data_IF_219317794088
#
_entry.id   IF_219317794088
#
_cell.length_a   1.000
_cell.length_b   1.000
_cell.length_c   1.000
_cell.angle_alpha   90.00
_cell.angle_beta   90.00
_cell.angle_gamma   90.00
#
_symmetry.space_group_name_H-M   'P 1'
#
loop_
_entity.id
_entity.type
_entity.pdbx_description
1 polymer ?
#
# COMPACT_ATOMS: atom_id res chain seq x y z
N UNK A 1 42.25 -12.69 -34.13
CA UNK A 1 40.84 -13.04 -34.32
C UNK A 1 40.56 -13.04 -32.89
N UNK A 2 41.27 -13.74 -31.96
CA UNK A 2 41.23 -13.36 -30.32
C UNK A 2 40.72 -12.30 -30.16
N UNK A 3 42.08 -11.46 -30.27
CA UNK A 3 42.35 -9.95 -29.50
C UNK A 3 41.14 -9.38 -30.41
N UNK A 4 41.29 -9.32 -31.35
CA UNK A 4 39.25 -8.47 -32.36
C UNK A 4 38.05 -8.71 -31.06
N UNK A 5 37.85 -10.22 -31.10
CA UNK A 5 36.60 -10.35 -30.27
C UNK A 5 36.91 -9.79 -28.90
N UNK A 6 37.99 -9.79 -28.02
CA UNK A 6 37.98 -9.23 -27.31
C UNK A 6 37.73 -7.59 -27.17
N UNK A 7 38.26 -7.32 -28.19
CA UNK A 7 37.84 -5.52 -27.93
C UNK A 7 36.63 -4.93 -28.50
N UNK A 8 36.09 -5.61 -29.25
CA UNK A 8 34.67 -5.61 -29.76
C UNK A 8 33.50 -6.46 -28.16
N UNK A 9 33.68 -7.34 -27.77
CA UNK A 9 32.89 -7.29 -26.79
C UNK A 9 33.36 -6.55 -25.44
N UNK A 10 34.57 -6.07 -25.16
CA UNK A 10 34.56 -5.07 -24.14
C UNK A 10 34.28 -3.65 -24.63
N UNK A 11 34.28 -3.07 -25.43
CA UNK A 11 33.54 -2.00 -26.36
C UNK A 11 31.92 -1.99 -26.27
N UNK A 12 31.39 -3.31 -26.76
CA UNK A 12 29.86 -3.47 -26.76
C UNK A 12 29.64 -3.37 -25.25
N UNK A 13 29.82 -4.37 -24.37
CA UNK A 13 29.97 -4.19 -22.98
C UNK A 13 29.62 -2.48 -22.36
N UNK A 14 31.10 -1.92 -22.68
CA UNK A 14 30.36 -0.12 -22.32
C UNK A 14 30.36 0.31 -22.92
N UNK A 15 29.61 -0.11 -24.47
CA UNK A 15 28.33 1.15 -25.03
C UNK A 15 27.21 0.60 -24.72
N UNK A 16 26.55 -0.34 -24.41
CA UNK A 16 25.46 -0.52 -23.54
C UNK A 16 25.46 -0.05 -21.90
N UNK A 17 26.47 0.76 -21.30
CA UNK A 17 25.97 1.94 -20.19
C UNK A 17 25.93 3.17 -21.09
N UNK A 18 26.43 3.29 -22.12
CA UNK A 18 26.36 4.79 -22.41
C UNK A 18 25.24 5.25 -23.75
N UNK A 19 24.41 4.23 -23.53
CA UNK A 19 22.46 4.57 -24.36
C UNK A 19 21.73 5.17 -22.58
N UNK A 20 21.87 6.10 -22.03
CA UNK A 20 21.06 6.60 -21.15
C UNK A 20 20.33 7.82 -21.73
N UNK A 21 19.20 6.70 -22.50
CA UNK A 21 18.05 7.84 -22.45
C UNK A 21 17.62 8.95 -21.48
N UNK A 22 17.57 10.06 -21.73
CA UNK A 22 17.14 11.19 -21.19
C UNK A 22 16.98 11.09 -20.03
N UNK A 23 17.33 10.29 -18.47
CA UNK A 23 17.08 10.67 -17.74
C UNK A 23 16.94 11.80 -16.83
N UNK A 24 15.53 11.89 -15.87
CA UNK A 24 15.36 13.54 -15.81
C UNK A 24 16.62 13.82 -14.57
N UNK A 25 16.45 15.01 -14.16
CA UNK A 25 17.70 15.12 -13.05
C UNK A 25 17.73 14.75 -12.05
N UNK A 26 16.87 14.31 -11.85
CA UNK A 26 15.60 13.15 -10.37
C UNK A 26 16.54 11.80 -10.17
N UNK A 27 16.41 11.43 -11.58
CA UNK A 27 16.62 9.67 -12.12
C UNK A 27 18.39 9.89 -12.12
N UNK A 28 19.08 10.78 -12.39
CA UNK A 28 20.81 10.53 -11.61
C UNK A 28 21.17 11.22 -10.21
N UNK A 29 19.76 11.77 -9.93
CA UNK A 29 20.23 12.07 -8.37
C UNK A 29 19.72 10.77 -7.38
N UNK A 30 19.03 10.54 -7.81
CA UNK A 30 18.23 8.97 -6.95
C UNK A 30 19.20 8.15 -7.07
N UNK A 31 20.41 7.48 -8.49
CA UNK A 31 21.00 6.67 -8.94
C UNK A 31 22.56 7.12 -7.97
N UNK A 32 22.71 8.53 -7.89
CA UNK A 32 23.88 8.98 -6.82
C UNK A 32 24.11 8.58 -5.66
N UNK A 33 22.77 9.18 -4.99
CA UNK A 33 22.09 9.13 -3.51
C UNK A 33 22.22 7.50 -3.47
N UNK A 34 21.73 6.37 -4.34
CA UNK A 34 21.56 5.04 -3.73
C UNK A 34 22.93 4.45 -3.84
N UNK A 35 24.16 5.23 -4.44
CA UNK A 35 25.54 4.61 -4.52
C UNK A 35 26.31 4.97 -3.06
N UNK A 36 26.06 6.24 -2.93
CA UNK A 36 26.16 7.24 -1.74
C UNK A 36 26.07 6.72 -0.30
N UNK A 37 24.48 6.49 -0.18
CA UNK A 37 23.60 6.90 1.12
C UNK A 37 22.64 6.06 0.62
N UNK A 38 22.67 4.55 0.77
CA UNK A 38 21.45 3.50 0.08
C UNK A 38 20.99 3.44 1.58
N UNK A 39 20.99 3.54 2.62
CA UNK A 39 20.20 3.98 3.92
C UNK A 39 19.50 4.55 4.00
N UNK A 40 19.94 5.97 3.73
CA UNK A 40 19.29 7.08 3.86
C UNK A 40 18.15 7.20 2.62
N UNK A 41 18.40 7.06 2.00
CA UNK A 41 17.34 7.22 0.46
C UNK A 41 16.59 5.62 0.23
N UNK A 42 16.75 4.43 0.90
CA UNK A 42 15.85 4.00 1.36
C UNK A 42 14.79 4.32 2.74
N UNK A 43 15.17 4.86 3.26
CA UNK A 43 14.39 5.15 4.60
C UNK A 43 13.54 5.94 3.83
N UNK A 44 13.87 7.24 2.93
CA UNK A 44 12.91 8.15 2.60
C UNK A 44 11.79 7.64 1.53
N UNK A 45 12.36 6.75 0.68
CA UNK A 45 11.27 5.98 -0.25
C UNK A 45 10.31 5.42 0.73
N UNK A 46 10.60 4.66 1.55
CA UNK A 46 9.33 3.71 2.61
C UNK A 46 8.84 4.79 3.08
N UNK A 47 9.10 5.65 3.99
CA UNK A 47 8.63 6.74 4.27
C UNK A 47 7.68 7.57 3.65
N UNK A 48 7.83 7.98 2.32
CA UNK A 48 6.53 8.10 1.02
C UNK A 48 5.74 7.17 1.10
N UNK A 49 6.23 6.19 0.90
CA UNK A 49 5.98 4.99 0.29
C UNK A 49 4.64 4.82 1.24
N UNK A 50 4.86 4.86 2.48
CA UNK A 50 4.09 4.58 4.04
C UNK A 50 3.16 5.53 3.95
N UNK A 51 3.14 6.88 3.53
CA UNK A 51 1.72 8.07 3.69
C UNK A 51 1.10 7.49 2.53
N UNK A 52 1.90 7.30 1.27
CA UNK A 52 0.71 6.96 0.00
C UNK A 52 0.31 5.82 -0.13
N UNK A 53 0.22 4.94 0.56
CA UNK A 53 -0.62 3.51 0.44
C UNK A 53 -1.35 3.74 1.28
N UNK A 54 -1.64 3.94 2.15
CA UNK A 54 -3.28 4.24 3.14
C UNK A 54 -4.42 5.24 2.22
N UNK A 55 -3.71 6.20 1.69
CA UNK A 55 -4.70 6.75 0.79
C UNK A 55 -5.08 6.20 -0.84
N UNK A 56 -4.46 5.15 -1.25
CA UNK A 56 -4.56 4.40 -2.36
C UNK A 56 -5.15 3.01 -2.08
N UNK A 57 -5.07 2.69 -1.07
CA UNK A 57 -5.53 1.16 -0.78
C UNK A 57 -6.98 1.18 -0.48
N UNK A 58 -7.48 0.47 -1.50
CA UNK A 58 -9.15 0.28 -0.70
C UNK A 58 -9.14 -0.36 0.34
N UNK A 59 -8.64 -1.29 1.24
CA UNK A 59 -8.22 -2.03 1.84
C UNK A 59 -8.25 -1.61 3.19
N UNK A 60 -8.02 -0.02 3.34
CA UNK A 60 -7.99 0.66 4.43
C UNK A 60 -9.19 0.87 5.18
N UNK A 61 -10.37 1.01 4.27
CA UNK A 61 -11.88 0.75 4.40
C UNK A 61 -11.82 -0.13 5.73
N UNK A 62 -11.55 -0.90 4.93
CA UNK A 62 -11.48 -2.35 5.98
C UNK A 62 -11.29 -2.75 7.30
N UNK A 63 -9.99 -1.87 7.57
CA UNK A 63 -9.51 -1.84 8.49
C UNK A 63 -10.38 -1.00 9.60
N UNK A 64 -10.78 -0.25 9.00
CA UNK A 64 -11.48 0.91 10.17
C UNK A 64 -13.30 0.43 10.37
N UNK A 65 -13.71 -0.75 9.37
CA UNK A 65 -14.70 -1.08 10.00
C UNK A 65 -14.56 -2.37 10.50
N UNK A 66 -13.52 -2.56 10.74
CA UNK A 66 -12.76 -3.98 11.84
C UNK A 66 -13.01 -3.19 13.39
N UNK A 67 -12.26 -2.09 13.19
CA UNK A 67 -12.23 -1.28 14.39
C UNK A 67 -13.42 -1.09 14.96
N UNK A 68 -14.73 -0.73 14.19
CA UNK A 68 -15.95 0.06 14.49
C UNK A 68 -16.86 -1.25 15.08
N UNK A 69 -16.80 -2.47 14.29
CA UNK A 69 -17.15 -3.75 14.40
C UNK A 69 -16.82 -3.94 15.97
N UNK A 70 -15.50 -4.20 16.96
CA UNK A 70 -16.06 -5.04 17.60
C UNK A 70 -16.22 -4.54 18.72
N UNK A 71 -16.99 -4.94 19.45
CA UNK A 71 -17.85 -4.13 20.87
C UNK A 71 -16.99 -4.76 21.87
N UNK A 72 -16.22 -3.44 22.28
CA UNK A 72 -15.04 -3.75 23.62
C UNK A 72 -16.24 -3.40 25.27
N UNK A 73 -17.30 -2.41 24.55
CA UNK A 73 -18.62 -2.25 25.70
C UNK A 73 -19.13 -3.03 25.30
N UNK A 74 -19.96 -3.18 26.21
CA UNK A 74 -21.26 -4.05 26.48
C UNK A 74 -22.24 -3.33 25.52
N UNK A 75 -23.19 -3.57 24.54
CA UNK A 75 -24.35 -2.61 24.00
C UNK A 75 -25.63 -2.87 24.89
N UNK A 76 -25.47 -1.73 25.63
CA UNK A 76 -27.28 -1.18 26.57
C UNK A 76 -28.04 -1.29 24.79
N UNK A 77 -29.18 -2.54 25.36
CA UNK A 77 -30.40 -1.84 24.31
C UNK A 77 -31.30 -0.63 24.48
N UNK A 78 -31.38 -0.02 23.36
CA UNK A 78 -32.47 0.95 23.47
C UNK A 78 -33.70 0.52 24.09
N UNK A 79 -34.69 1.39 24.93
CA UNK A 79 -35.80 1.17 25.04
C UNK A 79 -37.17 1.44 23.62
N UNK A 80 -37.91 0.38 23.59
CA UNK A 80 -39.00 0.62 22.30
C UNK A 80 -39.65 1.61 22.92
N UNK A 81 -39.81 2.58 22.09
CA UNK A 81 -41.17 3.66 21.67
C UNK A 81 -42.16 3.38 20.65
N UNK A 82 -41.94 1.80 20.47
CA UNK A 82 -43.05 2.03 18.82
C UNK A 82 -42.59 2.09 17.30
N UNK A 83 -42.38 3.27 17.20
CA UNK A 83 -41.18 3.43 16.32
C UNK A 83 -40.06 3.36 15.77
N UNK A 84 -39.47 2.34 15.78
CA UNK A 84 -37.96 2.40 15.88
C UNK A 84 -37.92 0.82 14.64
N UNK A 85 -37.90 1.11 13.15
CA UNK A 85 -37.79 0.44 12.48
C UNK A 85 -36.30 -0.44 11.69
N UNK A 86 -35.05 0.48 12.30
CA UNK A 86 -33.62 0.47 12.24
C UNK A 86 -33.42 -0.48 13.46
N UNK A 87 -34.07 -0.35 14.52
CA UNK A 87 -33.44 -1.23 15.85
C UNK A 87 -33.81 -2.47 15.79
N UNK A 88 -32.97 -3.62 15.85
CA UNK A 88 -33.39 -4.98 15.85
C UNK A 88 -33.77 -5.22 17.13
N UNK A 89 -35.06 -5.65 17.34
CA UNK A 89 -35.72 -6.57 18.74
C UNK A 89 -34.82 -7.94 19.12
N UNK A 90 -34.44 -8.58 18.25
CA UNK A 90 -33.61 -9.59 18.52
C UNK A 90 -32.21 -9.66 17.79
N UNK A 91 -30.85 -10.10 18.04
CA UNK A 91 -29.97 -10.17 17.26
C UNK A 91 -29.79 -11.25 15.77
N UNK A 92 -30.79 -12.38 16.10
CA UNK A 92 -30.38 -12.73 14.82
C UNK A 92 -31.35 -11.94 13.64
N UNK A 93 -32.21 -10.99 14.26
CA UNK A 93 -33.16 -10.03 13.36
C UNK A 93 -31.98 -9.29 12.18
N UNK A 94 -32.73 -9.29 10.40
CA UNK A 94 -32.06 -8.88 9.29
C UNK A 94 -31.66 -7.34 9.96
N UNK A 95 -32.57 -6.38 10.53
CA UNK A 95 -32.32 -4.84 10.57
C UNK A 95 -30.96 -4.65 11.32
N UNK A 96 -29.99 -5.69 11.66
CA UNK A 96 -28.85 -5.28 12.05
C UNK A 96 -27.77 -4.53 11.19
N UNK A 97 -26.55 -4.38 11.81
CA UNK A 97 -25.27 -4.13 11.24
C UNK A 97 -24.57 -5.98 11.16
N UNK A 98 -24.44 -6.57 9.52
CA UNK A 98 -24.21 -7.21 9.70
C UNK A 98 -22.95 -7.84 9.33
N UNK A 99 -21.79 -8.62 9.66
CA UNK A 99 -20.42 -9.06 9.72
C UNK A 99 -20.16 -9.84 8.36
N UNK A 100 -20.67 -9.96 7.20
CA UNK A 100 -20.36 -10.64 5.94
C UNK A 100 -19.87 -10.64 5.29
N UNK A 101 -19.81 -9.31 5.14
CA UNK A 101 -18.13 -8.73 4.59
C UNK A 101 -17.19 -8.99 5.15
N UNK A 102 -16.83 -9.22 6.55
CA UNK A 102 -15.64 -9.72 7.57
C UNK A 102 -15.56 -11.49 7.00
N UNK A 103 -16.40 -11.98 7.20
CA UNK A 103 -16.96 -13.51 6.98
C UNK A 103 -16.08 -13.46 5.27
N UNK A 104 -16.52 -13.05 4.07
CA UNK A 104 -16.45 -13.35 2.96
C UNK A 104 -14.73 -12.37 2.71
N UNK A 105 -14.26 -12.07 3.74
CA UNK A 105 -13.02 -11.10 3.23
C UNK A 105 -11.85 -12.00 3.11
#
# INVERSE_FOLDING_TARGET
>A
ALLWYITVSRGVFTGWSRDSFRVSLVGRFVKNAWNKEPVITVSCGIGLLACALPALSPLTKYTGMMNQAVPYNYPVPVRDDGNMPDVPAHPCDPQGRNLDWLKNL
#
